data_IF_755904257021
#
_entry.id   IF_755904257021
#
_cell.length_a   1.000
_cell.length_b   1.000
_cell.length_c   1.000
_cell.angle_alpha   90.00
_cell.angle_beta   90.00
_cell.angle_gamma   90.00
#
_symmetry.space_group_name_H-M   'P 1'
#
loop_
_entity.id
_entity.type
_entity.pdbx_description
1 polymer ?
#
# COMPACT_ATOMS: atom_id res chain seq x y z
N UNK A 1 31.09 -0.30 50.31
CA UNK A 1 31.32 -0.85 49.08
C UNK A 1 31.16 0.50 47.68
N UNK A 2 31.77 0.89 47.49
CA UNK A 2 31.60 2.92 46.55
C UNK A 2 31.54 2.35 45.24
N UNK A 3 30.27 2.33 44.87
CA UNK A 3 30.17 1.82 43.29
C UNK A 3 30.84 3.05 42.67
N UNK A 4 32.21 3.10 41.94
CA UNK A 4 32.72 3.95 41.49
C UNK A 4 32.05 4.19 39.89
N UNK A 5 31.01 5.48 39.97
CA UNK A 5 30.25 5.59 38.70
C UNK A 5 31.42 6.22 36.99
N UNK A 6 32.47 6.77 37.68
CA UNK A 6 32.99 7.43 36.40
C UNK A 6 34.02 6.51 35.79
N UNK A 7 33.93 4.97 36.18
CA UNK A 7 33.95 3.81 34.96
C UNK A 7 32.88 3.89 34.06
N UNK A 8 32.00 3.44 34.30
CA UNK A 8 30.72 3.68 33.46
C UNK A 8 30.34 4.49 32.23
N UNK A 9 31.13 5.38 32.26
CA UNK A 9 31.25 6.64 31.28
C UNK A 9 32.04 6.04 30.06
N UNK A 10 33.12 5.33 30.56
CA UNK A 10 33.33 5.31 29.31
C UNK A 10 33.39 3.84 27.96
N UNK A 11 32.05 3.70 28.55
CA UNK A 11 31.24 2.31 27.44
C UNK A 11 30.46 2.77 26.56
N UNK A 12 29.99 3.92 26.87
CA UNK A 12 29.25 4.43 25.76
C UNK A 12 29.82 5.21 24.78
N UNK A 13 30.79 4.84 23.76
CA UNK A 13 31.21 5.46 22.97
C UNK A 13 29.73 5.52 21.76
N UNK A 14 30.30 6.27 20.78
CA UNK A 14 28.98 6.46 19.86
C UNK A 14 29.16 5.09 18.99
N UNK A 15 30.06 4.66 18.83
CA UNK A 15 29.92 3.01 18.28
C UNK A 15 29.59 1.99 19.10
N UNK A 16 29.13 2.25 20.52
CA UNK A 16 28.77 1.24 21.58
C UNK A 16 27.14 1.66 21.28
N UNK A 17 26.75 2.46 21.18
CA UNK A 17 25.22 2.78 20.37
C UNK A 17 25.06 2.35 19.31
N UNK A 18 25.66 2.83 18.27
CA UNK A 18 25.60 2.13 16.96
C UNK A 18 26.06 0.50 17.00
N UNK A 19 26.48 0.15 17.64
CA UNK A 19 26.04 -1.70 17.57
C UNK A 19 25.28 -2.07 18.29
N UNK A 20 24.93 -1.46 19.43
CA UNK A 20 23.56 -1.85 19.76
C UNK A 20 22.20 -1.91 19.64
N UNK A 21 22.41 -0.72 18.32
CA UNK A 21 20.87 -0.61 17.79
C UNK A 21 20.90 -1.70 16.52
N UNK A 22 22.15 -1.68 15.67
CA UNK A 22 22.41 -2.95 14.94
C UNK A 22 22.07 -4.17 15.18
N UNK A 23 22.69 -4.65 16.53
CA UNK A 23 22.65 -5.83 17.17
C UNK A 23 20.72 -6.28 17.80
N UNK A 24 20.29 -5.22 18.23
CA UNK A 24 18.43 -5.01 18.35
C UNK A 24 17.51 -5.09 17.02
N UNK A 25 18.06 -4.60 16.08
CA UNK A 25 17.84 -4.91 14.58
C UNK A 25 17.97 -6.03 13.94
N UNK A 26 19.59 -6.81 14.06
CA UNK A 26 19.42 -7.92 13.76
C UNK A 26 18.58 -8.65 14.80
N UNK A 27 18.10 -8.69 15.98
CA UNK A 27 17.85 -9.46 16.94
C UNK A 27 16.30 -9.80 16.63
N UNK A 28 16.08 -8.25 16.39
CA UNK A 28 14.25 -8.61 15.75
C UNK A 28 14.44 -9.49 14.48
N UNK A 29 15.28 -9.08 13.12
CA UNK A 29 14.98 -9.86 12.27
C UNK A 29 15.32 -11.03 12.19
N UNK A 30 15.77 -11.77 13.31
CA UNK A 30 15.88 -12.97 13.84
C UNK A 30 14.86 -13.56 14.67
N UNK A 31 14.13 -13.10 15.60
CA UNK A 31 12.67 -13.48 16.50
C UNK A 31 11.64 -13.32 15.21
N UNK A 32 11.53 -12.28 14.42
CA UNK A 32 10.83 -12.47 13.05
C UNK A 32 10.81 -13.20 12.35
N UNK A 33 11.75 -13.84 11.97
CA UNK A 33 12.07 -14.92 10.92
C UNK A 33 11.13 -16.02 11.80
N UNK A 34 11.23 -16.53 12.70
CA UNK A 34 10.40 -17.57 13.42
C UNK A 34 8.92 -17.52 13.29
N UNK A 35 8.19 -16.59 13.41
CA UNK A 35 6.82 -16.86 13.70
C UNK A 35 6.39 -16.86 12.47
N UNK A 36 4.98 -17.92 12.11
CA UNK A 36 3.78 -18.10 11.28
C UNK A 36 2.93 -16.96 11.52
N UNK A 37 3.31 -16.50 10.38
CA UNK A 37 1.84 -15.61 10.44
C UNK A 37 0.32 -15.54 10.20
N UNK A 38 -0.60 -15.70 10.56
CA UNK A 38 -1.93 -15.56 10.07
C UNK A 38 -2.69 -14.64 9.63
N UNK A 39 -3.42 -14.44 8.39
CA UNK A 39 -3.65 -13.50 8.05
C UNK A 39 -4.66 -12.38 9.25
N UNK A 40 -4.46 -11.18 9.25
CA UNK A 40 -5.28 -10.42 10.43
C UNK A 40 -6.52 -10.23 10.05
N UNK A 41 -7.16 -10.01 11.08
CA UNK A 41 -8.67 -9.70 10.95
C UNK A 41 -9.63 -8.32 10.21
N UNK A 42 -8.52 -7.86 9.75
CA UNK A 42 -9.11 -6.15 8.99
C UNK A 42 -8.63 -6.19 7.97
N UNK A 43 -7.79 -7.19 6.90
CA UNK A 43 -7.49 -7.36 5.51
C UNK A 43 -9.20 -7.41 4.44
N UNK A 44 -9.32 -6.57 3.49
CA UNK A 44 -9.79 -5.94 2.48
C UNK A 44 -10.08 -4.79 2.34
N UNK A 45 -11.74 -4.36 1.89
CA UNK A 45 -11.72 -3.39 1.42
C UNK A 45 -12.23 -2.51 2.65
N UNK A 46 -12.30 -1.22 3.30
CA UNK A 46 -12.61 -0.73 4.28
C UNK A 46 -13.33 0.33 4.12
N UNK A 47 -13.40 1.10 2.95
CA UNK A 47 -13.66 2.51 2.35
C UNK A 47 -14.48 2.35 0.98
N UNK A 48 -15.63 2.38 0.60
CA UNK A 48 -16.90 2.52 1.88
C UNK A 48 -17.09 1.15 2.70
N UNK A 49 -17.65 1.61 3.48
CA UNK A 49 -18.22 0.58 4.48
C UNK A 49 -19.24 -0.22 4.28
N UNK A 50 -19.05 -1.59 3.69
CA UNK A 50 -20.79 -2.13 3.39
C UNK A 50 -21.15 -2.87 4.03
N UNK A 51 -21.88 -2.28 4.96
CA UNK A 51 -22.63 -2.92 6.41
C UNK A 51 -24.26 -2.80 5.54
N UNK A 52 -25.06 -4.01 5.99
CA UNK A 52 -26.17 -3.85 5.67
C UNK A 52 -26.70 -3.76 4.09
N UNK A 53 -25.72 -3.92 3.29
CA UNK A 53 -25.91 -4.10 1.98
C UNK A 53 -27.10 -5.21 1.69
N UNK A 54 -28.24 -4.23 0.82
CA UNK A 54 -29.16 -5.40 0.22
C UNK A 54 -28.65 -6.14 -0.85
N UNK A 55 -28.26 -7.20 -0.84
CA UNK A 55 -28.43 -8.22 -2.53
C UNK A 55 -29.06 -9.02 -3.10
N UNK A 56 -30.11 -8.52 -2.51
CA UNK A 56 -31.32 -8.87 -3.51
C UNK A 56 -31.58 -8.67 -4.94
N UNK A 57 -30.84 -7.46 -5.70
CA UNK A 57 -30.08 -7.22 -6.75
C UNK A 57 -28.76 -8.22 -7.77
N UNK A 58 -28.60 -8.42 -6.93
CA UNK A 58 -27.15 -9.47 -7.28
C UNK A 58 -27.45 -11.02 -7.48
N UNK A 59 -27.28 -11.34 -9.30
CA UNK A 59 -27.23 -12.35 -9.49
C UNK A 59 -27.29 -13.66 -8.68
N UNK A 60 -27.88 -14.80 -8.46
CA UNK A 60 -27.12 -15.43 -7.45
C UNK A 60 -25.89 -16.14 -7.70
N UNK A 61 -25.73 -16.49 -8.77
CA UNK A 61 -23.77 -16.63 -9.54
C UNK A 61 -23.11 -16.07 -9.15
N UNK A 62 -22.94 -14.97 -8.65
CA UNK A 62 -22.23 -13.96 -8.66
C UNK A 62 -21.93 -14.13 -6.24
N UNK A 63 -23.19 -14.26 -5.90
CA UNK A 63 -23.36 -14.45 -5.02
C UNK A 63 -22.17 -15.75 -4.42
N UNK A 64 -23.28 -17.25 -5.06
CA UNK A 64 -22.42 -18.25 -5.10
C UNK A 64 -20.99 -17.98 -5.35
N UNK A 65 -20.25 -17.46 -6.31
CA UNK A 65 -18.75 -17.09 -6.74
C UNK A 65 -18.36 -16.18 -5.29
N UNK A 66 -18.88 -15.11 -4.81
CA UNK A 66 -18.33 -14.92 -3.66
C UNK A 66 -18.04 -15.27 -2.51
N UNK A 67 -19.31 -15.90 -1.94
CA UNK A 67 -18.98 -17.48 -1.04
C UNK A 67 -17.86 -18.20 -1.49
N UNK A 68 -17.65 -18.81 -2.42
CA UNK A 68 -16.68 -19.67 -2.50
C UNK A 68 -15.36 -19.11 -2.72
N UNK A 69 -14.76 -17.75 -3.17
CA UNK A 69 -14.16 -17.02 -2.61
C UNK A 69 -13.31 -17.24 -1.14
N UNK A 70 -14.34 -16.56 -0.64
CA UNK A 70 -14.38 -16.27 0.89
C UNK A 70 -13.82 -17.37 1.40
N UNK A 71 -14.59 -18.73 1.26
CA UNK A 71 -14.05 -19.78 1.48
C UNK A 71 -12.57 -20.34 1.46
N UNK A 72 -12.08 -19.83 0.22
CA UNK A 72 -10.80 -20.17 -0.59
C UNK A 72 -9.74 -19.11 0.56
N UNK A 73 -10.17 -17.99 0.78
CA UNK A 73 -9.13 -16.77 1.52
C UNK A 73 -9.72 -17.27 2.90
N UNK A 74 -10.28 -17.16 3.89
CA UNK A 74 -10.62 -17.60 5.42
C UNK A 74 -11.25 -18.55 5.72
N UNK A 75 -11.47 -19.48 5.02
CA UNK A 75 -11.89 -21.03 5.26
C UNK A 75 -14.02 -20.02 5.27
N UNK A 76 -14.53 -21.78 5.58
CA UNK A 76 -15.64 -21.69 5.82
C UNK A 76 -16.23 -20.97 6.80
N UNK A 77 -17.37 -20.61 6.40
CA UNK A 77 -18.59 -19.67 8.03
C UNK A 77 -17.67 -18.98 8.63
N UNK A 78 -17.98 -18.34 9.79
CA UNK A 78 -18.26 -17.17 10.48
C UNK A 78 -17.69 -15.66 10.34
N UNK A 79 -17.78 -15.14 10.83
CA UNK A 79 -17.93 -13.17 10.95
C UNK A 79 -17.15 -13.17 9.95
N UNK A 80 -15.95 -13.51 9.63
CA UNK A 80 -14.83 -12.75 8.85
C UNK A 80 -14.92 -13.33 7.49
N UNK A 81 -15.67 -14.74 7.18
CA UNK A 81 -15.82 -15.36 6.19
C UNK A 81 -17.22 -14.12 5.83
N UNK A 82 -18.22 -14.24 6.07
CA UNK A 82 -19.24 -12.57 6.05
C UNK A 82 -18.98 -11.61 5.69
N UNK A 83 -17.90 -11.39 6.41
CA UNK A 83 -17.22 -9.67 6.10
C UNK A 83 -16.47 -9.38 4.33
N UNK A 84 -16.00 -11.28 4.25
CA UNK A 84 -15.38 -10.61 2.65
C UNK A 84 -16.28 -10.57 2.14
N UNK A 85 -17.32 -11.65 2.27
CA UNK A 85 -18.48 -11.83 1.21
C UNK A 85 -19.09 -10.34 1.17
N UNK A 86 -19.70 -9.90 1.98
CA UNK A 86 -20.02 -8.66 1.91
C UNK A 86 -19.20 -7.46 1.30
N UNK A 87 -17.70 -7.72 1.66
CA UNK A 87 -17.17 -6.46 0.68
C UNK A 87 -16.87 -7.14 -0.87
N UNK A 88 -16.69 -8.44 -0.96
CA UNK A 88 -16.84 -8.45 -2.47
C UNK A 88 -18.76 -8.10 -3.45
N UNK A 89 -19.18 -8.35 -2.67
CA UNK A 89 -20.81 -7.96 -3.26
C UNK A 89 -20.85 -6.67 -3.02
N UNK A 90 -20.65 -6.10 -1.91
CA UNK A 90 -20.45 -4.46 -1.54
C UNK A 90 -20.17 -3.59 -2.75
N UNK A 91 -18.34 -4.15 -3.01
CA UNK A 91 -17.73 -3.56 -3.89
C UNK A 91 -18.79 -3.99 -5.67
N UNK A 92 -19.25 -5.07 -5.82
CA UNK A 92 -19.63 -5.42 -6.73
C UNK A 92 -21.09 -4.54 -7.35
N UNK A 93 -21.29 -4.07 -6.31
CA UNK A 93 -22.84 -3.78 -6.37
C UNK A 93 -22.14 -1.90 -6.59
N UNK A 94 -21.69 -1.50 -6.12
CA UNK A 94 -20.48 -0.22 -6.17
C UNK A 94 -19.94 0.41 -7.40
N UNK A 95 -19.51 -0.90 -7.48
CA UNK A 95 -18.40 -1.30 -9.40
C UNK A 95 -19.41 -0.85 -10.15
N UNK A 96 -20.48 -1.46 -10.69
CA UNK A 96 -21.41 -1.59 -11.62
C UNK A 96 -21.95 -0.62 -12.24
N UNK A 97 -21.98 0.51 -11.79
CA UNK A 97 -22.26 1.85 -11.89
C UNK A 97 -21.09 2.73 -12.41
N UNK A 98 -19.96 2.50 -12.21
CA UNK A 98 -18.47 2.80 -12.18
C UNK A 98 -18.23 2.49 -14.00
N UNK A 99 -17.12 3.24 -14.31
CA UNK A 99 -16.78 2.89 -15.27
C UNK A 99 -14.99 2.66 -15.12
N UNK A 100 -14.27 3.58 -13.92
CA UNK A 100 -13.24 2.64 -13.40
C UNK A 100 -13.18 2.63 -12.16
N UNK A 101 -13.08 1.05 -11.55
CA UNK A 101 -12.55 1.43 -10.44
C UNK A 101 -10.90 1.08 -10.06
N UNK A 102 -10.43 2.39 -8.84
CA UNK A 102 -9.11 2.16 -8.20
C UNK A 102 -8.86 1.55 -7.00
N UNK A 103 -8.41 1.26 -6.58
CA UNK A 103 -8.04 0.03 -5.97
C UNK A 103 -6.76 0.29 -4.92
N UNK A 104 -6.95 1.23 -3.82
CA UNK A 104 -5.71 1.94 -3.17
C UNK A 104 -5.09 0.83 -2.03
N UNK A 105 -3.85 0.86 -2.47
CA UNK A 105 -2.98 -0.02 -1.06
C UNK A 105 -2.19 0.70 -0.66
N UNK A 106 -2.34 1.63 0.35
CA UNK A 106 -1.59 2.17 1.41
C UNK A 106 -0.05 2.24 1.84
N UNK A 107 0.91 2.43 2.32
CA UNK A 107 1.92 2.34 2.50
C UNK A 107 2.36 1.88 3.45
N UNK A 108 3.33 1.81 4.50
CA UNK A 108 4.05 1.99 5.68
C UNK A 108 3.38 0.55 6.12
N UNK A 109 2.51 0.49 7.37
CA UNK A 109 2.09 -1.07 7.89
C UNK A 109 0.66 -1.17 7.49
N UNK A 110 0.49 -0.78 6.20
CA UNK A 110 -0.96 -0.99 5.50
C UNK A 110 -2.41 -0.85 6.30
N UNK A 111 -2.49 -0.24 6.87
CA UNK A 111 -4.04 -0.11 7.66
C UNK A 111 -4.18 1.21 7.67
N UNK A 112 -3.33 1.99 6.98
CA UNK A 112 -3.89 3.67 6.59
C UNK A 112 -5.40 3.70 5.69
N UNK A 113 -6.05 4.80 6.44
CA UNK A 113 -7.11 5.49 5.67
C UNK A 113 -6.80 6.31 4.34
N UNK A 114 -7.09 6.39 3.40
CA UNK A 114 -7.01 7.41 2.43
C UNK A 114 -6.54 8.84 3.04
N UNK A 115 -7.24 9.50 3.57
CA UNK A 115 -7.09 10.69 4.76
C UNK A 115 -6.17 10.51 6.08
N UNK A 116 -5.10 9.50 5.98
CA UNK A 116 -4.15 9.37 6.78
C UNK A 116 -2.57 9.54 5.80
N UNK A 117 -3.12 9.64 4.86
CA UNK A 117 -2.22 9.35 3.95
C UNK A 117 -2.17 10.51 3.09
N UNK A 118 -2.29 12.29 3.84
CA UNK A 118 -2.40 13.18 2.72
C UNK A 118 -1.85 13.87 1.73
N UNK A 119 -0.72 12.92 1.16
CA UNK A 119 -0.30 13.04 -0.08
C UNK A 119 -0.76 12.20 -1.38
N UNK A 120 -1.11 10.97 -0.37
CA UNK A 120 -1.66 9.73 -1.76
C UNK A 120 -3.07 10.35 -2.06
N UNK A 121 -3.71 11.27 -0.55
CA UNK A 121 -5.45 11.77 -1.12
C UNK A 121 -5.06 12.65 -2.04
N UNK A 122 -4.67 13.63 -2.14
CA UNK A 122 -4.35 14.91 -3.05
C UNK A 122 -4.32 13.76 -4.50
N UNK A 123 -3.25 13.07 -4.70
CA UNK A 123 -3.37 11.96 -6.00
C UNK A 123 -4.25 11.43 -6.39
N UNK A 124 -4.90 10.79 -5.48
CA UNK A 124 -6.00 10.20 -5.73
C UNK A 124 -7.23 10.95 -6.48
N UNK A 125 -7.38 12.15 -5.50
CA UNK A 125 -8.22 13.34 -5.91
C UNK A 125 -8.06 13.48 -7.46
N UNK A 126 -6.88 13.73 -7.43
CA UNK A 126 -6.34 14.38 -9.04
C UNK A 126 -6.63 13.51 -9.95
N UNK A 127 -6.34 12.11 -10.08
CA UNK A 127 -6.51 11.07 -10.50
C UNK A 127 -8.17 11.18 -10.79
N UNK A 128 -8.77 11.06 -9.96
CA UNK A 128 -10.37 11.19 -10.03
C UNK A 128 -10.70 12.40 -10.98
N UNK A 129 -10.41 13.50 -11.05
CA UNK A 129 -10.96 14.63 -11.27
C UNK A 129 -9.92 14.89 -13.21
N UNK A 130 -8.94 14.02 -13.51
CA UNK A 130 -8.54 13.83 -15.11
C UNK A 130 -9.52 12.90 -15.34
N UNK A 131 -10.24 11.47 -14.60
CA UNK A 131 -10.60 10.19 -14.91
C UNK A 131 -12.17 11.67 -15.38
N UNK A 132 -12.70 12.05 -14.58
CA UNK A 132 -14.29 13.01 -14.65
C UNK A 132 -14.05 13.38 -15.71
N UNK A 133 -12.75 14.31 -16.18
CA UNK A 133 -12.78 15.17 -17.26
C UNK A 133 -12.65 14.89 -18.65
N UNK A 134 -12.41 13.38 -18.44
CA UNK A 134 -12.35 12.60 -19.73
C UNK A 134 -13.33 11.80 -19.95
N UNK A 135 -14.42 12.22 -19.06
CA UNK A 135 -15.86 11.71 -19.01
C UNK A 135 -16.22 10.43 -18.52
N UNK A 136 -15.27 9.30 -17.78
CA UNK A 136 -15.27 8.61 -16.55
C UNK A 136 -15.91 8.40 -15.69
N UNK A 137 -16.59 7.66 -14.95
CA UNK A 137 -17.68 7.79 -13.70
C UNK A 137 -16.18 6.65 -12.60
N UNK A 138 -15.22 7.32 -11.66
CA UNK A 138 -14.44 6.70 -10.96
C UNK A 138 -14.74 6.50 -9.86
N UNK A 139 -14.73 5.42 -9.27
CA UNK A 139 -15.11 4.37 -7.87
C UNK A 139 -13.72 4.30 -7.49
N UNK A 140 -13.63 4.49 -5.92
CA UNK A 140 -12.75 4.63 -5.38
C UNK A 140 -12.62 3.41 -4.21
N UNK A 141 -11.87 2.59 -3.82
CA UNK A 141 -11.67 1.18 -3.01
C UNK A 141 -10.60 1.05 -2.39
N UNK A 142 -11.00 1.69 -1.19
CA UNK A 142 -9.66 1.40 -0.39
C UNK A 142 -9.44 0.35 0.36
N UNK A 143 -8.29 -0.43 0.16
CA UNK A 143 -7.96 -1.69 0.59
C UNK A 143 -6.85 -1.82 1.84
N UNK A 144 -7.28 -2.40 2.27
CA UNK A 144 -6.61 -2.40 3.87
C UNK A 144 -5.83 -3.64 3.91
N UNK A 145 -4.15 -3.73 3.56
CA UNK A 145 -3.54 -4.65 3.94
C UNK A 145 -2.93 -5.60 5.44
N UNK A 146 -3.49 -4.67 6.89
CA UNK A 146 -3.50 -5.02 7.75
C UNK A 146 -4.35 -4.69 8.85
N UNK A 147 -4.79 -4.93 10.18
CA UNK A 147 -5.34 -4.30 11.15
C UNK A 147 -4.52 -3.83 12.18
N UNK A 148 -5.26 -2.54 12.74
CA UNK A 148 -4.46 -1.18 13.68
C UNK A 148 -3.57 -2.39 14.67
N UNK A 149 -2.67 -1.95 15.01
CA UNK A 149 -1.86 -2.05 16.49
C UNK A 149 -0.61 -2.17 16.53
N UNK A 150 0.27 -2.53 17.08
CA UNK A 150 1.65 -2.68 17.24
C UNK A 150 2.32 -3.91 16.83
N UNK A 151 1.19 -4.92 17.38
CA UNK A 151 1.89 -6.81 16.88
C UNK A 151 1.18 -6.73 15.58
N UNK A 152 0.37 -6.09 14.95
CA UNK A 152 0.17 -6.09 13.36
C UNK A 152 1.07 -5.32 12.50
N UNK A 153 1.60 -4.28 13.07
CA UNK A 153 2.72 -3.59 12.64
C UNK A 153 4.23 -4.41 12.57
N UNK A 154 4.44 -5.54 13.36
CA UNK A 154 5.55 -6.44 13.41
C UNK A 154 5.11 -7.53 12.26
N UNK A 155 4.33 -8.23 12.18
CA UNK A 155 3.40 -8.79 11.20
C UNK A 155 3.83 -8.75 9.93
N UNK A 156 3.53 -6.65 9.59
CA UNK A 156 3.85 -6.54 8.44
C UNK A 156 5.13 -6.09 8.19
N UNK A 157 6.13 -6.19 9.16
CA UNK A 157 7.81 -6.08 8.86
C UNK A 157 8.19 -7.84 8.60
N UNK A 158 7.36 -8.68 9.22
CA UNK A 158 7.49 -9.96 8.67
C UNK A 158 7.58 -10.38 7.40
N UNK A 159 6.28 -9.90 6.99
CA UNK A 159 5.67 -10.31 5.64
C UNK A 159 6.51 -9.09 4.70
N UNK A 160 7.03 -7.92 5.28
CA UNK A 160 7.72 -7.19 3.92
C UNK A 160 8.99 -7.93 3.56
N UNK A 161 9.33 -9.04 4.77
CA UNK A 161 10.97 -9.09 4.33
C UNK A 161 10.43 -10.96 3.90
N UNK A 162 9.24 -11.09 3.97
CA UNK A 162 9.00 -12.26 2.72
C UNK A 162 8.08 -12.44 1.85
N UNK A 163 8.30 -11.22 1.21
CA UNK A 163 7.56 -10.83 -0.09
C UNK A 163 6.02 -10.87 0.01
N UNK A 164 5.45 -10.79 1.00
CA UNK A 164 4.44 -10.73 1.30
C UNK A 164 3.39 -11.81 0.25
N UNK A 165 3.58 -13.06 0.13
CA UNK A 165 3.13 -14.30 -0.43
C UNK A 165 2.01 -14.45 -0.18
N UNK A 166 1.75 -14.40 1.09
CA UNK A 166 0.32 -14.75 1.45
C UNK A 166 -1.07 -13.75 1.34
N UNK A 167 -0.51 -12.26 1.04
CA UNK A 167 -1.45 -11.26 1.35
C UNK A 167 -1.79 -10.63 -0.20
N UNK A 168 -0.85 -10.83 -1.05
CA UNK A 168 -1.24 -10.43 -2.31
C UNK A 168 -2.54 -11.58 -2.74
N UNK A 169 -2.78 -12.53 -1.95
CA UNK A 169 -4.11 -13.47 -2.63
C UNK A 169 -5.26 -12.60 -2.48
N UNK A 170 -5.43 -12.04 -1.31
CA UNK A 170 -6.50 -10.75 -0.43
C UNK A 170 -6.67 -9.94 -2.15
N UNK A 171 -6.04 -9.38 -2.38
CA UNK A 171 -6.00 -7.87 -3.28
C UNK A 171 -6.23 -8.72 -4.78
N UNK A 172 -5.45 -9.88 -4.56
CA UNK A 172 -5.72 -10.99 -5.84
C UNK A 172 -7.58 -10.90 -6.36
N UNK A 173 -7.65 -11.74 -5.23
CA UNK A 173 -9.38 -12.33 -4.89
C UNK A 173 -9.92 -11.27 -5.16
N UNK A 174 -10.39 -9.76 -4.50
CA UNK A 174 -10.96 -8.97 -4.42
C UNK A 174 -11.18 -8.40 -6.30
N UNK A 175 -9.73 -7.78 -6.59
CA UNK A 175 -9.60 -7.54 -8.34
C UNK A 175 -10.56 -8.32 -9.37
N UNK A 176 -10.01 -9.78 -8.87
CA UNK A 176 -10.17 -10.31 -9.84
C UNK A 176 -12.18 -11.30 -9.76
N UNK A 177 -12.63 -11.38 -8.66
CA UNK A 177 -13.96 -10.83 -8.18
C UNK A 177 -14.53 -9.86 -8.94
N UNK A 178 -14.13 -8.58 -9.29
CA UNK A 178 -14.30 -7.40 -10.41
C UNK A 178 -14.94 -7.72 -11.25
N UNK A 179 -13.08 -7.66 -11.70
CA UNK A 179 -12.69 -8.12 -13.37
C UNK A 179 -13.86 -9.04 -13.72
N UNK A 180 -13.82 -10.27 -13.41
CA UNK A 180 -14.61 -11.48 -13.94
C UNK A 180 -16.21 -11.05 -13.85
N UNK A 181 -16.61 -10.22 -13.17
CA UNK A 181 -18.05 -10.45 -13.25
C UNK A 181 -18.39 -9.01 -13.69
N UNK A 182 -17.43 -8.01 -13.67
CA UNK A 182 -17.59 -7.07 -14.61
C UNK A 182 -16.56 -6.74 -15.64
N UNK A 183 -16.63 -7.10 -16.53
CA UNK A 183 -15.50 -7.69 -17.96
C UNK A 183 -15.42 -6.28 -18.31
N UNK A 184 -16.09 -5.29 -18.97
CA UNK A 184 -15.88 -3.77 -19.36
C UNK A 184 -15.33 -3.04 -18.08
N UNK A 185 -15.27 -3.25 -17.39
CA UNK A 185 -14.71 -1.97 -16.24
C UNK A 185 -13.51 -2.40 -16.14
N UNK A 186 -12.48 -0.93 -16.13
CA UNK A 186 -11.01 -0.87 -16.52
C UNK A 186 -10.65 -0.78 -14.50
N UNK A 187 -9.82 -1.44 -14.13
CA UNK A 187 -9.29 -1.22 -12.70
C UNK A 187 -7.34 -0.69 -12.90
N UNK A 188 -7.81 0.47 -12.28
CA UNK A 188 -6.60 0.75 -11.49
C UNK A 188 -6.66 -0.11 -10.21
N UNK A 189 -4.95 -0.49 -9.95
CA UNK A 189 -4.44 -0.73 -8.80
C UNK A 189 -3.45 0.22 -8.40
N UNK A 190 -3.79 0.56 -7.54
CA UNK A 190 -2.97 1.93 -7.22
C UNK A 190 -2.01 1.63 -5.45
N UNK A 191 -0.81 1.73 -5.42
CA UNK A 191 0.50 1.50 -4.61
C UNK A 191 0.98 2.76 -4.11
N UNK A 192 1.20 2.44 -2.44
CA UNK A 192 2.11 3.59 -2.20
C UNK A 192 3.16 2.49 -1.26
N UNK A 193 4.95 2.76 -1.51
CA UNK A 193 5.42 2.49 -0.79
C UNK A 193 5.71 0.92 -0.73
N UNK A 194 5.14 0.50 0.72
CA UNK A 194 5.60 -0.89 0.72
C UNK A 194 4.14 -1.92 0.37
N UNK A 195 2.95 -0.73 -0.04
CA UNK A 195 1.76 -1.13 -0.54
C UNK A 195 2.43 -2.06 -1.58
N UNK A 196 2.88 -1.19 -2.70
CA UNK A 196 3.49 -1.67 -4.05
C UNK A 196 3.95 -2.74 -4.21
N UNK A 197 4.42 -3.62 -3.49
CA UNK A 197 4.77 -4.74 -3.44
C UNK A 197 3.72 -5.88 -3.31
N UNK A 198 2.89 -5.22 -3.14
CA UNK A 198 1.46 -5.96 -2.96
C UNK A 198 0.68 -5.85 -4.80
N UNK A 199 0.86 -4.57 -4.50
CA UNK A 199 0.23 -3.83 -6.02
C UNK A 199 1.12 -4.73 -7.01
N UNK A 200 2.78 -4.85 -7.06
CA UNK A 200 2.84 -5.05 -8.46
C UNK A 200 2.73 -6.66 -8.19
N UNK A 201 2.71 -7.80 -7.43
CA UNK A 201 2.46 -9.39 -7.36
C UNK A 201 1.19 -9.24 -8.18
N UNK A 202 0.31 -8.61 -7.42
CA UNK A 202 -1.15 -8.58 -8.55
C UNK A 202 -1.07 -8.06 -9.76
N UNK A 203 -0.72 -7.30 -10.03
CA UNK A 203 0.07 -6.96 -11.24
C UNK A 203 0.87 -8.22 -12.40
N UNK A 204 1.38 -8.98 -12.06
CA UNK A 204 1.33 -10.30 -12.46
C UNK A 204 0.65 -10.72 -12.40
N UNK A 205 -0.07 -11.21 -11.19
CA UNK A 205 -1.01 -11.87 -12.21
C UNK A 205 -1.93 -11.95 -12.67
N UNK A 206 -2.49 -10.10 -13.27
CA UNK A 206 -2.99 -9.69 -14.09
C UNK A 206 -2.67 -9.55 -15.22
N UNK A 207 -1.29 -9.93 -15.75
CA UNK A 207 -0.43 -9.76 -16.73
C UNK A 207 -1.41 -9.59 -18.12
N UNK A 208 -2.11 -11.14 -18.11
CA UNK A 208 -3.22 -10.85 -19.17
C UNK A 208 -4.55 -10.61 -19.58
N UNK A 209 -4.73 -10.17 -18.66
CA UNK A 209 -6.21 -8.80 -18.33
C UNK A 209 -5.85 -7.94 -19.22
N UNK A 210 -6.07 -7.13 -20.26
CA UNK A 210 -5.96 -5.99 -20.39
C UNK A 210 -6.74 -4.65 -19.86
N UNK A 211 -7.56 -4.75 -18.87
CA UNK A 211 -8.42 -3.87 -18.40
C UNK A 211 -7.97 -3.64 -17.22
N UNK A 212 -7.04 -4.12 -16.68
CA UNK A 212 -6.25 -3.49 -15.18
C UNK A 212 -5.02 -2.97 -15.61
N UNK A 213 -5.05 -2.29 -14.77
CA UNK A 213 -3.63 -1.13 -15.41
C UNK A 213 -2.70 -0.87 -13.86
N UNK A 214 -2.10 -0.34 -13.11
CA UNK A 214 -1.33 0.16 -11.72
C UNK A 214 -0.51 1.40 -12.18
N UNK A 215 -0.37 2.11 -11.31
CA UNK A 215 -0.35 3.62 -10.58
C UNK A 215 1.02 3.48 -9.39
N UNK A 216 1.92 3.26 -9.36
CA UNK A 216 2.60 3.57 -8.25
C UNK A 216 3.85 4.10 -7.59
N UNK A 217 3.76 4.76 -6.44
CA UNK A 217 4.89 5.60 -6.26
C UNK A 217 5.92 5.09 -4.97
N UNK A 218 6.93 4.81 -4.78
CA UNK A 218 7.94 4.79 -3.83
C UNK A 218 8.31 3.49 -3.83
N UNK A 219 8.33 3.21 -4.55
CA UNK A 219 8.79 1.43 -4.85
C UNK A 219 9.62 0.96 -3.63
N UNK A 220 10.01 0.07 -2.85
CA UNK A 220 11.10 -0.29 -1.89
C UNK A 220 12.43 -0.85 -2.98
N UNK A 221 12.78 -0.02 -2.47
CA UNK A 221 14.42 -0.75 -3.29
C UNK A 221 15.50 -2.20 -3.14
N UNK A 222 14.29 -2.98 -2.31
CA UNK A 222 14.83 -4.35 -2.09
C UNK A 222 13.13 -5.40 -3.52
N UNK A 223 12.69 -4.69 -3.38
CA UNK A 223 11.73 -5.20 -4.18
C UNK A 223 12.17 -5.25 -5.98
N UNK A 224 12.27 -5.76 -6.40
CA UNK A 224 12.34 -6.50 -8.28
C UNK A 224 11.03 -5.98 -8.71
N UNK A 225 10.86 -4.83 -9.50
CA UNK A 225 9.84 -4.78 -10.30
C UNK A 225 9.92 -4.97 -11.98
N UNK A 226 9.50 -5.97 -12.41
CA UNK A 226 9.13 -6.55 -13.77
C UNK A 226 8.62 -5.50 -14.47
N UNK A 227 9.27 -4.75 -15.65
CA UNK A 227 8.68 -3.91 -16.57
C UNK A 227 7.12 -4.62 -17.05
N UNK A 228 6.38 -3.58 -16.78
CA UNK A 228 5.11 -4.08 -17.49
C UNK A 228 4.40 -3.05 -17.93
N UNK A 229 3.99 -2.67 -19.24
CA UNK A 229 3.72 -1.98 -20.16
C UNK A 229 2.28 -1.04 -19.32
N UNK A 230 1.91 -1.64 -18.57
CA UNK A 230 0.39 -1.02 -18.17
C UNK A 230 0.60 -0.54 -16.70
N UNK A 231 1.87 -0.90 -16.21
CA UNK A 231 2.45 0.09 -14.52
C UNK A 231 2.92 1.30 -14.72
N UNK A 232 2.19 2.63 -14.44
CA UNK A 232 3.21 3.78 -14.24
C UNK A 232 4.19 3.43 -12.84
N UNK A 233 5.00 3.75 -12.31
CA UNK A 233 6.15 3.23 -11.48
C UNK A 233 6.73 5.10 -11.41
N UNK A 234 6.73 5.61 -10.05
CA UNK A 234 7.50 6.53 -10.05
C UNK A 234 8.14 6.83 -8.67
N UNK A 235 9.49 6.64 -8.53
CA UNK A 235 10.08 6.88 -7.13
C UNK A 235 10.79 8.17 -7.15
N UNK A 236 10.30 9.17 -7.77
CA UNK A 236 11.00 10.31 -7.28
C UNK A 236 9.96 11.48 -7.18
N UNK A 237 10.06 12.47 -6.11
CA UNK A 237 8.85 13.29 -5.97
C UNK A 237 8.38 14.52 -6.80
N UNK A 238 8.92 14.85 -7.91
CA UNK A 238 9.31 15.85 -8.90
C UNK A 238 10.58 16.74 -8.15
N UNK A 239 11.15 16.83 -6.79
CA UNK A 239 11.63 17.76 -6.14
C UNK A 239 13.56 17.09 -5.91
N UNK A 240 13.27 15.51 -5.23
CA UNK A 240 14.46 14.41 -5.79
C UNK A 240 14.13 13.50 -5.94
N UNK A 241 15.11 12.78 -5.63
CA UNK A 241 15.31 11.02 -5.98
C UNK A 241 14.59 10.69 -4.35
N UNK A 242 13.67 9.96 -4.29
CA UNK A 242 13.06 9.12 -3.61
C UNK A 242 14.43 8.12 -2.59
N UNK A 243 14.90 8.60 -1.90
CA UNK A 243 15.94 7.80 -0.98
C UNK A 243 15.72 6.83 -0.64
N UNK A 244 14.57 6.01 0.05
CA UNK A 244 14.02 4.75 0.31
C UNK A 244 13.84 4.07 -1.31
N UNK A 245 13.23 4.32 -2.46
CA UNK A 245 13.22 3.74 -3.38
C UNK A 245 14.83 3.24 -4.21
N UNK A 246 15.61 4.36 -3.88
CA UNK A 246 17.08 4.12 -4.10
C UNK A 246 18.23 3.16 -3.33
N UNK A 247 17.31 2.95 -1.94
CA UNK A 247 18.62 2.51 -1.32
C UNK A 247 19.47 3.47 -0.64
N UNK A 248 19.22 4.58 -0.30
CA UNK A 248 20.28 6.03 -0.33
C UNK A 248 20.19 5.72 1.60
N UNK A 249 20.78 4.82 1.63
CA UNK A 249 20.51 4.16 3.37
C UNK A 249 21.38 5.21 4.36
N UNK A 250 22.40 6.02 3.62
CA UNK A 250 23.61 6.74 4.54
C UNK A 250 22.32 8.08 4.46
N UNK A 251 21.62 8.59 3.42
CA UNK A 251 20.76 10.08 3.41
C UNK A 251 19.46 9.99 4.45
N UNK A 252 18.92 8.14 4.38
CA UNK A 252 17.82 8.21 5.17
C UNK A 252 18.17 8.47 6.72
N UNK A 253 19.55 7.89 7.10
CA UNK A 253 19.67 7.83 8.50
C UNK A 253 20.21 9.37 8.45
N UNK A 254 20.58 10.09 8.07
CA UNK A 254 21.00 11.83 8.24
C UNK A 254 19.72 12.22 8.54
N UNK A 255 18.77 12.17 7.76
CA UNK A 255 17.56 12.59 7.82
C UNK A 255 16.75 12.67 9.23
N UNK A 256 16.77 10.84 9.25
CA UNK A 256 16.12 10.60 10.48
C UNK A 256 16.55 11.20 11.50
N UNK A 257 18.20 11.47 11.75
CA UNK A 257 19.06 11.99 12.78
C UNK A 257 18.70 13.57 12.87
N UNK A 258 19.15 14.50 11.88
CA UNK A 258 18.61 15.30 11.62
C UNK A 258 16.94 16.00 12.52
N UNK A 259 16.22 15.28 12.18
CA UNK A 259 14.93 15.40 12.78
C UNK A 259 14.88 15.03 14.62
N UNK A 260 15.63 14.18 14.94
CA UNK A 260 15.64 13.62 15.82
C UNK A 260 16.49 14.95 17.01
N UNK A 261 17.02 15.69 16.62
CA UNK A 261 17.76 17.21 17.14
C UNK A 261 17.28 18.31 16.69
N UNK A 262 16.32 18.08 16.25
CA UNK A 262 15.57 19.73 15.70
C UNK A 262 16.38 20.15 14.53
N UNK A 263 17.10 19.79 13.77
CA UNK A 263 17.22 20.17 12.59
C UNK A 263 17.00 20.30 11.48
N UNK A 264 15.54 19.66 11.37
CA UNK A 264 14.90 19.31 10.00
C UNK A 264 13.74 21.03 9.70
N UNK A 265 14.61 21.09 8.19
CA UNK A 265 13.42 22.43 8.02
C UNK A 265 11.95 21.98 8.31
N UNK A 266 11.16 22.71 8.58
CA UNK A 266 9.39 22.71 8.30
C UNK A 266 9.01 22.30 6.99
N UNK A 267 10.02 22.92 5.77
CA UNK A 267 9.65 22.97 4.42
C UNK A 267 10.70 21.20 3.83
N UNK A 268 11.04 20.96 5.14
CA UNK A 268 11.56 19.30 4.26
C UNK A 268 10.55 18.40 4.27
N UNK A 269 9.69 18.05 3.75
CA UNK A 269 8.79 17.11 3.71
C UNK A 269 9.74 15.69 3.30
N UNK A 270 10.26 14.70 3.69
CA UNK A 270 11.39 14.21 3.78
C UNK A 270 10.38 12.53 3.35
N UNK A 271 9.20 12.54 4.28
CA UNK A 271 8.34 11.58 4.16
C UNK A 271 8.97 10.89 5.27
N UNK A 272 7.99 9.34 5.72
CA UNK A 272 7.87 8.36 6.63
C UNK A 272 7.94 7.38 6.39
N UNK A 273 8.96 6.12 6.82
CA UNK A 273 8.79 4.68 6.17
C UNK A 273 8.39 4.33 8.01
N UNK A 274 7.67 3.36 8.25
CA UNK A 274 7.24 2.89 9.29
C UNK A 274 7.02 3.93 10.29
N UNK A 275 6.66 5.08 10.36
CA UNK A 275 6.53 6.03 11.49
C UNK A 275 7.76 6.42 12.10
N UNK A 276 9.05 5.90 11.56
CA UNK A 276 10.52 6.58 12.60
C UNK A 276 11.59 6.91 11.59
N UNK A 277 11.67 6.01 10.12
CA UNK A 277 12.65 6.37 9.83
C UNK A 277 12.27 7.77 8.24
N UNK A 278 12.97 8.85 8.51
CA UNK A 278 12.85 9.69 7.19
C UNK A 278 13.60 9.13 6.11
N UNK A 279 12.92 9.44 4.75
CA UNK A 279 13.22 8.99 4.12
C UNK A 279 13.39 10.53 2.25
N UNK A 280 14.25 11.14 2.79
CA UNK A 280 14.21 12.17 1.85
C UNK A 280 13.63 11.78 0.08
N UNK A 281 12.87 12.68 -0.11
CA UNK A 281 12.05 12.15 -1.56
C UNK A 281 10.94 11.25 -1.94
N UNK A 282 10.68 10.61 0.01
CA UNK A 282 9.34 9.31 -0.53
C UNK A 282 8.12 10.22 0.11
N UNK A 283 8.30 11.29 0.23
CA UNK A 283 6.51 12.28 0.17
C UNK A 283 5.96 12.90 -0.86
N UNK A 284 5.23 11.93 -1.38
CA UNK A 284 4.75 12.07 -2.93
C UNK A 284 2.76 13.04 -3.19
N UNK A 285 2.78 14.05 -3.92
CA UNK A 285 1.39 14.60 -3.63
C UNK A 285 1.38 15.10 -4.65
N UNK A 286 -0.32 15.21 -5.39
CA UNK A 286 0.05 16.08 -6.28
C UNK A 286 -0.12 17.57 -6.32
N UNK A 287 0.27 18.31 -5.84
CA UNK A 287 0.90 19.29 -6.49
C UNK A 287 2.05 19.82 -6.67
N UNK A 288 2.96 18.40 -6.43
CA UNK A 288 4.36 18.00 -7.51
C UNK A 288 3.82 17.96 -8.75
N UNK A 289 3.85 19.31 -9.48
CA UNK A 289 4.07 19.07 -10.68
C UNK A 289 4.84 17.97 -11.82
N UNK A 290 5.86 17.52 -11.28
CA UNK A 290 6.30 16.09 -11.69
C UNK A 290 5.56 14.67 -11.83
N UNK A 291 4.91 14.92 -10.19
CA UNK A 291 3.65 13.85 -10.25
C UNK A 291 2.97 13.66 -11.02
N UNK A 292 2.19 15.04 -11.06
CA UNK A 292 0.86 15.19 -11.59
C UNK A 292 0.75 14.93 -13.29
N UNK A 293 1.72 15.26 -13.67
CA UNK A 293 2.49 15.43 -15.16
C UNK A 293 2.45 13.53 -15.53
N UNK A 294 3.39 12.95 -14.91
CA UNK A 294 3.15 11.93 -15.34
C UNK A 294 2.44 11.42 -15.20
N UNK A 295 1.32 11.22 -14.18
CA UNK A 295 0.48 10.41 -14.25
C UNK A 295 -0.64 11.18 -15.07
N UNK A 296 -0.87 12.28 -15.36
CA UNK A 296 -1.99 12.46 -16.15
C UNK A 296 -1.77 11.94 -17.85
N UNK A 297 -0.42 12.08 -18.08
CA UNK A 297 0.36 11.40 -19.52
C UNK A 297 -0.26 10.15 -19.49
N UNK A 298 -0.42 9.34 -18.49
CA UNK A 298 -0.77 7.62 -18.31
C UNK A 298 -1.85 7.40 -18.44
N UNK A 299 -2.96 8.37 -17.73
CA UNK A 299 -3.97 8.46 -18.02
C UNK A 299 -4.52 8.83 -19.23
N UNK A 300 -4.38 10.05 -20.01
CA UNK A 300 -4.14 9.92 -21.19
C UNK A 300 -4.27 9.29 -22.77
N UNK A 301 -2.63 8.44 -21.94
CA UNK A 301 -2.41 7.18 -23.06
C UNK A 301 -3.11 5.74 -22.88
N UNK A 302 -4.07 5.70 -21.83
CA UNK A 302 -4.54 4.62 -21.70
C UNK A 302 -5.70 4.57 -21.38
N UNK A 303 -6.33 5.97 -21.42
CA UNK A 303 -7.72 6.11 -20.66
C UNK A 303 -8.61 7.18 -22.06
N UNK A 304 -8.57 6.93 -23.49
CA UNK A 304 -9.02 7.64 -24.23
C UNK A 304 -10.75 8.59 -24.00
N UNK A 305 -11.08 9.85 -24.43
CA UNK A 305 -11.97 10.47 -23.82
C UNK A 305 -12.85 9.93 -24.38
N UNK A 306 -13.81 9.87 -23.04
CA UNK A 306 -15.49 8.70 -23.27
C UNK A 306 -16.60 10.06 -23.91
N UNK A 307 -16.33 9.99 -25.33
CA UNK A 307 -17.54 10.72 -25.86
C UNK A 307 -18.73 10.36 -25.52
#
# INVERSE_FOLDING_TARGET
MDINFKKLGKLCGPGSIVAAVVLVFICLVLILYSSEVGLASEIGIREPVFTNVDFSSVPQSVVDDAERMADELVGSSGERHQEVVNQLLGSFIAARNADIVIFFNSGGMGWNYVRDTPGWESILNGITDELKALGYRPLILNYSRTGKGLWNSIKEIIEASTRYTKKVKGMEKHVEFIVDHLPELKVIIAGESTGTVITEESMNYFRDRPNVYSIQTGNPFWYKTEGQERTLRINNNGTCEDAFSHGNVPGMMWATFKHWIGLSSPDEHPGDILKWLRAPGHHYSWQYTGISSEIIKFLEDNFPEKN
#
